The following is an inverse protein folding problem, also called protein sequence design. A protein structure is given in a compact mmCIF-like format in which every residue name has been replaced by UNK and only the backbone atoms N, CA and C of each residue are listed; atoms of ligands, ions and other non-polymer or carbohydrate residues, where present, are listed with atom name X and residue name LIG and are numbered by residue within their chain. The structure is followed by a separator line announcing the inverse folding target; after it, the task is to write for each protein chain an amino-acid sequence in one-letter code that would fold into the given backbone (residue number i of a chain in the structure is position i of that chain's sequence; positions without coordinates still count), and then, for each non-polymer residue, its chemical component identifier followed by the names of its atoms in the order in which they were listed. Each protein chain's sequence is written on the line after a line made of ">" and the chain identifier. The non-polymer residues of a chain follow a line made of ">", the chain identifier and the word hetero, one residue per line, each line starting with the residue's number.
data_IF_709794909689
#
_entry.id   IF_709794909689
#
_cell.length_a   1.000
_cell.length_b   1.000
_cell.length_c   1.000
_cell.angle_alpha   90.00
_cell.angle_beta   90.00
_cell.angle_gamma   90.00
#
_symmetry.space_group_name_H-M   'P 1'
#
loop_
_entity.id
_entity.type
_entity.pdbx_description
1 polymer ?
#
# COMPACT_ATOMS: atom_id res chain seq x y z
N UNK A 1 8.15 14.23 22.90
CA UNK A 1 9.43 14.85 23.72
C UNK A 1 9.70 16.36 23.47
N UNK A 2 9.86 17.30 24.48
CA UNK A 2 9.69 18.04 24.29
C UNK A 2 7.87 18.34 24.50
N UNK A 3 7.50 19.45 24.03
CA UNK A 3 6.05 19.55 23.88
C UNK A 3 5.28 19.02 22.72
N UNK A 4 6.23 18.95 21.72
CA UNK A 4 5.43 18.00 20.66
C UNK A 4 5.23 16.42 20.47
N UNK A 5 4.31 15.78 20.22
CA UNK A 5 4.09 14.39 20.23
C UNK A 5 4.84 13.60 18.83
N UNK A 6 5.18 12.96 19.21
CA UNK A 6 6.27 12.33 18.26
C UNK A 6 6.06 10.51 17.97
N UNK A 7 5.67 10.23 17.05
CA UNK A 7 4.86 8.85 16.26
C UNK A 7 6.15 8.03 16.65
N UNK A 8 6.44 7.43 17.09
CA UNK A 8 7.68 5.98 17.44
C UNK A 8 7.34 4.85 16.51
N UNK A 9 6.54 4.25 16.23
CA UNK A 9 5.67 3.50 15.42
C UNK A 9 4.52 2.91 15.44
N UNK A 10 4.06 1.85 14.50
CA UNK A 10 2.99 1.64 14.06
C UNK A 10 3.01 -0.01 14.28
N UNK A 11 1.78 -0.24 14.99
CA UNK A 11 1.60 -1.86 15.05
C UNK A 11 0.00 -2.38 14.00
N UNK A 12 -0.14 -3.01 13.33
CA UNK A 12 -0.49 -3.42 12.72
C UNK A 12 -1.36 -4.56 13.53
N UNK A 13 -2.94 -4.97 13.15
CA UNK A 13 -3.76 -6.23 13.11
C UNK A 13 -2.73 -7.62 13.59
N UNK A 14 -2.96 -7.72 14.44
CA UNK A 14 -2.29 -9.51 14.89
C UNK A 14 -0.70 -9.24 15.63
N UNK A 15 0.06 -7.96 15.87
CA UNK A 15 1.21 -7.07 16.36
C UNK A 15 0.48 -6.90 17.75
N UNK A 16 1.27 -7.09 18.68
CA UNK A 16 1.06 -6.73 20.35
C UNK A 16 1.56 -5.43 20.86
N UNK A 17 1.65 -4.94 21.68
CA UNK A 17 2.04 -3.84 22.36
C UNK A 17 2.11 -4.02 23.85
N UNK A 18 3.17 -2.85 24.59
CA UNK A 18 3.54 -2.95 25.94
C UNK A 18 4.11 -3.98 26.18
N UNK A 19 4.90 -5.06 25.67
CA UNK A 19 5.95 -5.89 26.43
C UNK A 19 6.74 -4.94 27.15
N UNK A 20 7.83 -3.58 26.88
CA UNK A 20 8.56 -3.27 27.00
C UNK A 20 8.59 -2.93 28.34
N UNK A 21 7.47 -2.30 28.56
CA UNK A 21 7.12 -2.11 29.91
C UNK A 21 7.59 -3.38 31.31
N UNK A 22 6.66 -4.53 30.32
CA UNK A 22 6.39 -5.53 31.48
C UNK A 22 7.76 -6.26 31.38
N UNK A 23 8.67 -6.38 30.56
CA UNK A 23 10.26 -6.69 30.70
C UNK A 23 11.21 -5.97 31.37
N UNK A 24 10.88 -5.11 31.08
CA UNK A 24 11.93 -4.09 31.87
C UNK A 24 11.48 -3.49 32.99
N UNK A 25 10.28 -3.96 33.73
CA UNK A 25 10.21 -3.43 34.76
C UNK A 25 10.12 -1.66 35.29
N UNK A 26 9.63 -1.08 34.00
CA UNK A 26 9.91 0.55 34.00
C UNK A 26 8.40 1.14 33.51
N UNK A 27 7.90 2.47 33.66
CA UNK A 27 6.55 2.98 33.53
C UNK A 27 6.93 2.85 31.85
N UNK A 28 5.80 3.15 30.95
CA UNK A 28 5.57 3.00 29.67
C UNK A 28 6.47 4.27 29.15
N UNK A 29 7.22 3.98 27.86
CA UNK A 29 7.97 5.19 27.54
C UNK A 29 7.04 5.72 26.30
N UNK A 30 6.09 5.26 25.82
CA UNK A 30 5.54 6.18 24.92
C UNK A 30 3.67 5.41 25.44
N UNK A 31 2.78 6.08 24.93
CA UNK A 31 1.15 5.77 24.64
C UNK A 31 1.03 5.06 23.43
N UNK A 32 0.12 4.32 23.33
CA UNK A 32 -0.35 3.67 22.32
C UNK A 32 -2.14 4.84 22.26
N UNK A 33 -2.37 4.88 20.64
CA UNK A 33 -3.25 5.55 20.18
C UNK A 33 -3.99 4.57 19.18
N UNK A 34 -4.94 4.33 19.39
CA UNK A 34 -5.79 3.64 17.68
C UNK A 34 -5.82 4.72 16.63
N UNK A 35 -5.21 4.16 15.67
CA UNK A 35 -5.46 4.70 14.05
C UNK A 35 -6.65 4.98 13.74
N UNK A 36 -7.45 3.94 13.83
CA UNK A 36 -8.55 3.45 13.11
C UNK A 36 -9.61 2.51 14.21
N UNK A 37 -10.84 2.54 14.10
CA UNK A 37 -11.48 1.41 14.86
C UNK A 37 -10.92 0.15 14.43
N UNK A 38 -10.47 -0.42 16.36
CA UNK A 38 -10.21 -1.69 16.64
C UNK A 38 -10.55 -2.48 17.18
N UNK A 39 -10.61 -3.43 17.26
CA UNK A 39 -10.82 -4.61 18.91
C UNK A 39 -9.41 -5.18 19.17
N UNK A 40 -9.34 -5.28 20.45
CA UNK A 40 -7.66 -5.69 20.74
C UNK A 40 -8.14 -6.59 22.57
N UNK A 41 -7.31 -7.62 22.03
CA UNK A 41 -6.77 -8.21 23.19
C UNK A 41 -6.20 -8.07 24.35
N UNK A 42 -6.64 -7.86 25.66
CA UNK A 42 -5.68 -7.80 26.57
C UNK A 42 -5.17 -8.86 27.40
N UNK A 43 -4.37 -8.81 27.30
CA UNK A 43 -3.29 -9.82 28.39
C UNK A 43 -2.91 -8.92 29.34
N UNK A 44 -3.04 -9.88 31.07
CA UNK A 44 -2.60 -8.91 31.98
C UNK A 44 -1.42 -9.38 32.18
N UNK A 45 -0.48 -8.12 32.83
CA UNK A 45 1.42 -8.61 33.25
C UNK A 45 1.54 -9.48 34.16
N UNK A 46 0.38 -10.65 34.82
CA UNK A 46 1.03 -11.39 35.96
C UNK A 46 0.83 -12.60 34.75
N UNK A 47 0.16 -13.20 33.72
CA UNK A 47 -0.16 -14.13 32.99
C UNK A 47 0.91 -13.94 31.84
N UNK A 48 1.23 -12.65 31.14
CA UNK A 48 2.42 -12.73 30.36
C UNK A 48 3.32 -12.94 31.11
N UNK A 49 4.18 -12.45 32.23
CA UNK A 49 5.09 -13.28 33.08
C UNK A 49 5.51 -14.12 33.45
N UNK A 50 4.07 -15.38 33.60
CA UNK A 50 3.85 -16.66 33.51
C UNK A 50 4.44 -17.46 31.84
N UNK A 51 3.98 -16.85 30.76
CA UNK A 51 4.29 -16.99 29.13
C UNK A 51 5.57 -17.26 29.41
N UNK A 52 6.55 -16.04 30.04
CA UNK A 52 7.89 -15.87 29.73
C UNK A 52 8.30 -17.37 30.65
N UNK A 53 7.70 -17.37 31.50
CA UNK A 53 8.56 -18.18 32.23
C UNK A 53 8.28 -19.89 31.78
N UNK A 54 7.03 -20.29 30.88
CA UNK A 54 6.92 -21.35 30.81
C UNK A 54 6.70 -21.62 28.88
N UNK A 55 7.43 -20.43 28.07
CA UNK A 55 7.91 -20.91 26.84
C UNK A 55 8.96 -20.04 26.63
N UNK A 56 9.79 -20.60 26.38
CA UNK A 56 11.47 -20.37 26.09
C UNK A 56 11.27 -19.57 24.25
N UNK A 57 9.85 -20.29 23.55
CA UNK A 57 10.08 -19.94 22.38
C UNK A 57 9.29 -18.54 22.70
N UNK A 58 8.32 -18.32 23.40
CA UNK A 58 8.09 -16.90 23.34
C UNK A 58 8.49 -16.21 24.08
N UNK A 59 9.22 -16.30 24.86
CA UNK A 59 10.36 -15.49 25.51
C UNK A 59 11.88 -15.18 24.69
N UNK A 60 12.02 -15.88 23.84
CA UNK A 60 12.86 -15.71 23.19
C UNK A 60 12.25 -14.46 22.15
N UNK A 61 11.10 -14.40 21.47
CA UNK A 61 10.63 -14.20 20.30
C UNK A 61 9.99 -12.25 21.10
N UNK A 62 9.71 -12.19 22.20
CA UNK A 62 9.46 -10.88 22.94
C UNK A 62 10.58 -10.38 22.98
N UNK A 63 11.80 -10.90 23.53
CA UNK A 63 12.87 -10.49 23.96
C UNK A 63 14.05 -9.52 22.44
N UNK A 64 13.59 -10.42 21.40
CA UNK A 64 14.09 -10.29 19.95
C UNK A 64 13.26 -8.76 20.25
N UNK A 65 11.69 -8.66 19.47
CA UNK A 65 10.90 -7.56 19.61
C UNK A 65 11.46 -6.32 20.60
N UNK A 66 11.77 -6.48 21.73
CA UNK A 66 11.95 -6.05 22.69
C UNK A 66 13.07 -5.03 22.45
N UNK A 67 14.35 -6.01 21.95
CA UNK A 67 15.66 -5.03 21.74
C UNK A 67 15.43 -3.93 20.12
N UNK A 68 14.60 -4.83 19.02
CA UNK A 68 14.22 -3.89 18.05
C UNK A 68 13.51 -2.76 18.55
N UNK A 69 12.68 -2.91 19.06
CA UNK A 69 12.42 -1.68 19.82
C UNK A 69 12.59 -0.45 19.93
N UNK A 70 13.69 -0.74 21.23
CA UNK A 70 14.70 0.30 21.90
C UNK A 70 15.17 1.00 20.73
N UNK A 71 16.02 -0.11 19.84
CA UNK A 71 16.56 0.67 18.69
C UNK A 71 15.77 1.47 17.95
N UNK A 72 14.85 1.52 17.30
CA UNK A 72 13.60 2.26 17.04
C UNK A 72 13.39 2.98 17.55
N UNK A 73 13.12 3.31 18.91
CA UNK A 73 12.78 4.24 19.37
C UNK A 73 13.80 5.51 19.75
N UNK A 74 14.62 4.81 19.65
CA UNK A 74 16.09 5.42 20.01
C UNK A 74 16.27 6.25 18.68
N UNK A 75 16.55 6.22 17.90
CA UNK A 75 16.50 6.57 16.57
C UNK A 75 15.69 7.45 15.84
N UNK A 76 14.43 7.29 16.21
CA UNK A 76 13.35 7.58 15.94
C UNK A 76 13.05 8.87 16.96
N UNK A 77 13.77 9.08 18.12
CA UNK A 77 13.88 10.44 18.92
C UNK A 77 14.44 11.25 18.39
N UNK A 78 15.73 11.31 17.61
CA UNK A 78 16.86 11.43 17.27
C UNK A 78 16.30 12.50 15.92
N UNK A 79 15.55 12.24 15.62
CA UNK A 79 15.25 12.39 13.98
C UNK A 79 13.97 12.68 13.36
N UNK A 80 13.10 14.13 13.79
CA UNK A 80 12.37 14.32 13.88
C UNK A 80 11.57 14.33 12.22
N UNK A 81 12.02 14.57 11.49
CA UNK A 81 11.94 14.42 10.12
C UNK A 81 11.68 13.45 9.39
N UNK A 82 12.18 12.06 9.92
CA UNK A 82 11.32 10.66 10.16
C UNK A 82 10.04 10.16 10.30
N UNK A 83 9.39 10.86 11.57
CA UNK A 83 8.76 11.04 12.12
C UNK A 83 7.27 11.81 11.68
N UNK A 84 8.14 12.75 11.50
CA UNK A 84 6.99 13.55 10.41
C UNK A 84 6.30 13.20 8.82
N UNK A 85 7.63 12.06 8.40
CA UNK A 85 6.77 10.73 7.43
C UNK A 85 6.34 10.21 7.65
N UNK A 86 6.74 9.63 8.97
CA UNK A 86 5.40 8.65 9.27
C UNK A 86 4.05 8.79 9.78
N UNK A 87 3.64 9.96 9.99
CA UNK A 87 2.92 10.75 10.41
C UNK A 87 1.74 11.02 9.07
N UNK A 88 2.92 11.66 8.64
CA UNK A 88 1.97 12.05 7.26
C UNK A 88 1.67 10.45 6.25
N UNK A 89 2.35 9.18 6.47
CA UNK A 89 1.84 8.04 6.12
C UNK A 89 0.82 7.53 6.54
N UNK A 90 0.68 7.63 7.89
CA UNK A 90 -0.67 7.68 8.60
C UNK A 90 -1.53 8.32 8.15
N UNK A 91 -1.34 9.31 8.23
CA UNK A 91 -2.82 10.06 7.71
C UNK A 91 -3.12 10.07 6.78
N UNK A 92 -2.19 9.56 5.39
CA UNK A 92 -3.10 9.13 4.61
C UNK A 92 -4.01 7.43 4.47
N UNK A 93 -3.67 6.79 5.42
CA UNK A 93 -4.17 5.56 5.60
C UNK A 93 -3.28 4.72 5.24
N UNK A 94 -1.90 4.72 4.83
CA UNK A 94 -1.61 3.28 4.80
C UNK A 94 -1.23 2.02 5.39
N UNK A 95 -1.90 2.76 6.72
CA UNK A 95 -2.21 1.32 7.56
C UNK A 95 -3.26 0.11 6.99
N UNK A 96 -3.79 0.61 6.34
CA UNK A 96 -5.27 -0.51 5.96
C UNK A 96 -4.67 -1.34 4.68
N UNK A 97 -3.71 -0.48 3.65
CA UNK A 97 -2.72 -1.07 2.59
C UNK A 97 -1.64 -2.73 2.93
N UNK A 98 -2.34 -3.24 1.50
CA UNK A 98 -1.18 -4.53 1.78
C UNK A 98 -0.01 -3.62 1.05
N UNK A 99 -0.44 -3.23 0.27
CA UNK A 99 0.87 -2.94 -0.69
C UNK A 99 0.68 -1.51 -1.24
N UNK A 100 1.55 -0.42 -1.31
CA UNK A 100 1.15 0.86 -1.86
C UNK A 100 2.55 1.33 -2.90
N UNK A 101 1.92 2.29 -3.59
CA UNK A 101 2.69 2.66 -5.06
C UNK A 101 3.58 3.95 -4.32
N UNK A 102 5.00 4.09 -4.47
CA UNK A 102 5.44 5.06 -4.03
C UNK A 102 6.37 5.75 -4.85
N UNK A 103 6.67 6.95 -4.95
CA UNK A 103 7.59 7.87 -5.71
C UNK A 103 8.46 8.82 -4.96
N UNK A 104 9.85 8.29 -4.72
CA UNK A 104 10.96 9.39 -4.48
C UNK A 104 11.05 10.52 -5.31
N UNK A 105 10.36 11.38 -4.82
CA UNK A 105 10.40 12.52 -5.55
C UNK A 105 12.01 12.93 -5.79
N UNK A 106 12.99 12.85 -4.72
CA UNK A 106 14.35 13.13 -5.48
C UNK A 106 15.24 12.25 -6.43
N UNK A 107 14.39 11.08 -6.77
CA UNK A 107 14.81 10.31 -8.07
C UNK A 107 13.95 10.21 -9.13
N UNK A 108 12.75 11.34 -8.93
CA UNK A 108 11.66 10.89 -9.99
C UNK A 108 11.99 12.20 -10.96
N UNK A 109 11.72 11.88 -12.47
CA UNK A 109 12.09 12.84 -13.50
C UNK A 109 10.71 13.35 -14.34
N UNK A 110 9.94 12.81 -14.15
CA UNK A 110 8.50 13.26 -14.07
C UNK A 110 8.24 12.82 -15.54
N UNK A 111 8.90 11.58 -15.97
CA UNK A 111 9.14 10.83 -17.59
C UNK A 111 7.74 10.02 -18.32
N UNK A 112 6.25 10.25 -16.89
CA UNK A 112 4.99 9.08 -17.34
C UNK A 112 5.35 7.64 -17.65
N UNK A 113 6.74 7.20 -17.67
CA UNK A 113 6.80 6.13 -17.92
C UNK A 113 5.71 4.94 -17.14
N UNK A 114 5.81 5.10 -15.83
CA UNK A 114 5.10 4.42 -15.37
C UNK A 114 3.37 4.07 -15.32
N UNK A 115 2.86 4.86 -16.03
CA UNK A 115 1.63 5.53 -16.76
C UNK A 115 1.81 4.68 -18.08
N UNK A 116 2.66 5.17 -18.86
CA UNK A 116 2.65 4.58 -20.17
C UNK A 116 2.81 2.98 -19.85
N UNK A 117 3.34 2.64 -19.43
CA UNK A 117 3.66 0.80 -19.13
C UNK A 117 2.35 0.72 -19.08
N UNK A 118 1.80 1.28 -17.37
CA UNK A 118 0.63 0.23 -16.80
C UNK A 118 -0.53 0.44 -18.26
N UNK A 119 -0.81 1.74 -18.93
CA UNK A 119 -1.42 1.73 -20.09
C UNK A 119 -1.13 0.56 -20.90
N UNK A 120 -0.13 0.65 -21.68
CA UNK A 120 0.16 -0.51 -22.55
C UNK A 120 0.19 -2.15 -21.57
N UNK A 121 0.62 -2.13 -20.78
CA UNK A 121 0.01 -3.53 -20.00
C UNK A 121 -1.35 -3.90 -20.05
N UNK A 122 -2.59 -2.99 -19.46
CA UNK A 122 -3.55 -2.96 -19.84
C UNK A 122 -4.73 -2.09 -20.64
N UNK A 123 -4.59 -2.59 -21.72
CA UNK A 123 -5.47 -2.33 -22.83
C UNK A 123 -5.39 -0.59 -23.15
N UNK A 124 -4.43 -0.06 -23.05
CA UNK A 124 -4.40 1.45 -23.00
C UNK A 124 -5.09 2.37 -21.44
N UNK A 125 -5.52 1.22 -20.91
CA UNK A 125 -5.87 2.08 -19.82
C UNK A 125 -4.96 2.60 -18.78
N UNK A 126 -4.41 3.57 -18.07
CA UNK A 126 -3.61 3.67 -17.35
C UNK A 126 -4.30 3.44 -15.70
N UNK A 127 -3.70 2.61 -14.44
CA UNK A 127 -4.59 2.66 -13.74
C UNK A 127 -3.94 3.11 -12.10
N UNK A 128 -3.11 4.02 -12.72
CA UNK A 128 -2.62 4.83 -12.01
C UNK A 128 -2.35 6.21 -12.29
N UNK A 129 -2.21 7.15 -11.72
CA UNK A 129 -1.90 8.61 -11.79
C UNK A 129 -0.80 9.25 -11.46
N UNK A 130 0.08 9.56 -11.69
CA UNK A 130 1.48 9.82 -11.40
C UNK A 130 1.50 11.23 -10.16
N UNK A 131 0.95 12.44 -11.16
CA UNK A 131 0.82 13.57 -10.18
C UNK A 131 -0.02 13.93 -9.35
N UNK A 132 -1.03 12.67 -9.39
CA UNK A 132 -2.61 12.99 -8.63
C UNK A 132 -1.91 12.10 -7.04
N UNK A 133 -2.41 12.80 -6.07
CA UNK A 133 -1.97 12.37 -4.49
C UNK A 133 -1.28 13.37 -3.79
N UNK A 134 -0.95 13.02 -2.55
CA UNK A 134 -0.20 13.71 -1.74
C UNK A 134 1.19 13.50 -1.81
N UNK A 135 2.18 14.65 -1.48
CA UNK A 135 3.67 14.54 -1.08
C UNK A 135 4.12 15.21 0.16
N UNK A 136 4.63 14.51 0.88
CA UNK A 136 5.63 15.11 1.94
C UNK A 136 7.16 14.87 2.15
N UNK A 137 7.63 15.48 2.35
CA UNK A 137 9.42 15.65 1.64
C UNK A 137 9.68 15.42 0.38
N UNK A 138 10.00 13.93 0.47
CA UNK A 138 10.70 13.76 -0.85
C UNK A 138 9.59 12.48 -1.10
N UNK A 139 8.31 11.81 -0.40
CA UNK A 139 8.18 10.60 -0.30
C UNK A 139 6.38 11.22 -1.43
N UNK A 140 6.23 10.69 -2.33
CA UNK A 140 4.59 10.86 -3.38
C UNK A 140 3.96 9.60 -2.67
N UNK A 141 2.48 9.55 -2.83
CA UNK A 141 2.00 8.56 -2.81
C UNK A 141 1.02 8.81 -3.71
N UNK A 142 1.17 8.21 -5.29
CA UNK A 142 0.68 8.26 -6.49
C UNK A 142 -1.04 8.14 -6.54
N UNK A 143 -1.81 8.21 -7.22
CA UNK A 143 -3.74 7.52 -7.35
C UNK A 143 -3.34 6.24 -8.01
N UNK A 144 -3.35 5.24 -7.16
CA UNK A 144 -3.02 3.50 -7.17
C UNK A 144 -3.83 2.64 -6.12
N UNK A 145 -4.47 1.94 -6.34
CA UNK A 145 -4.74 0.87 -5.75
C UNK A 145 -3.97 0.59 -4.91
N UNK A 146 -4.43 0.28 -3.25
CA UNK A 146 -3.94 -0.38 -1.80
C UNK A 146 -3.77 -1.65 -1.72
N UNK A 147 -4.64 -2.30 -2.57
CA UNK A 147 -4.63 -3.72 -2.22
C UNK A 147 -5.11 -4.14 -0.59
N UNK A 148 -6.15 -2.86 -0.17
CA UNK A 148 -6.21 -2.51 1.21
C UNK A 148 -6.67 -4.60 1.55
N UNK A 149 -5.91 -4.23 3.28
CA UNK A 149 -6.17 -5.60 4.09
C UNK A 149 -8.22 -6.07 4.24
N UNK A 150 -8.35 -5.01 4.68
CA UNK A 150 -10.05 -4.83 4.40
C UNK A 150 -10.55 -3.93 3.42
N UNK A 151 -10.80 -4.54 2.17
CA UNK A 151 -11.09 -3.80 0.58
C UNK A 151 -12.49 -3.31 0.96
N UNK A 152 -13.06 -2.18 1.39
CA UNK A 152 -14.37 -1.96 1.03
C UNK A 152 -14.83 -1.76 -0.47
N UNK A 153 -14.13 -1.73 -1.51
CA UNK A 153 -14.67 -2.17 -2.96
C UNK A 153 -15.13 -3.34 -2.97
N UNK A 154 -14.81 -4.33 -2.15
CA UNK A 154 -15.39 -6.13 -2.31
C UNK A 154 -16.67 -5.53 -1.75
N UNK A 155 -17.34 -4.91 -1.22
CA UNK A 155 -18.45 -4.73 -0.38
C UNK A 155 -19.69 -4.58 -1.44
N UNK A 156 -20.47 -5.30 -1.59
CA UNK A 156 -21.82 -4.76 -2.25
C UNK A 156 -21.44 -4.55 -3.98
N UNK A 157 -20.55 -5.40 -4.47
CA UNK A 157 -19.97 -6.13 -6.05
C UNK A 157 -21.72 -7.13 -6.14
N UNK A 158 -22.77 -6.92 -6.88
CA UNK A 158 -23.63 -8.03 -6.94
C UNK A 158 -23.15 -8.95 -8.32
N UNK A 159 -22.24 -8.67 -8.90
CA UNK A 159 -21.90 -10.12 -9.87
C UNK A 159 -20.54 -11.26 -8.79
N UNK A 160 -20.00 -10.19 -7.91
CA UNK A 160 -19.20 -10.51 -7.01
C UNK A 160 -17.87 -11.14 -7.37
N UNK A 161 -17.39 -9.37 -8.25
CA UNK A 161 -16.40 -9.73 -9.80
C UNK A 161 -15.26 -9.61 -8.71
N UNK A 162 -15.25 -8.77 -7.91
CA UNK A 162 -14.02 -8.47 -6.90
C UNK A 162 -13.63 -9.55 -6.14
N UNK A 163 -12.12 -9.93 -6.53
CA UNK A 163 -11.71 -11.15 -5.88
C UNK A 163 -9.89 -10.53 -5.34
N UNK A 164 -10.03 -11.68 -3.93
CA UNK A 164 -8.45 -11.19 -3.32
C UNK A 164 -7.63 -12.56 -3.85
N UNK A 165 -6.36 -12.27 -4.04
CA UNK A 165 -5.91 -13.63 -4.77
C UNK A 165 -4.53 -14.27 -2.99
N UNK A 166 -4.46 -14.69 -3.05
CA UNK A 166 -3.59 -15.41 -1.62
C UNK A 166 -2.29 -14.82 -1.75
N UNK A 167 -1.93 -14.19 -2.58
CA UNK A 167 -0.85 -12.86 -1.87
C UNK A 167 -0.93 -11.78 -1.64
N UNK A 168 -2.79 -11.44 -1.44
CA UNK A 168 -3.22 -10.49 -0.98
C UNK A 168 -4.05 -9.26 -1.78
N UNK A 169 -3.54 -9.76 -3.08
CA UNK A 169 -3.39 -8.64 -4.02
C UNK A 169 -5.30 -8.77 -4.28
N UNK A 170 -5.95 -7.49 -4.17
CA UNK A 170 -7.45 -7.66 -4.95
C UNK A 170 -7.36 -7.19 -6.59
N UNK A 171 -8.26 -7.84 -7.34
CA UNK A 171 -8.69 -7.63 -8.38
C UNK A 171 -9.63 -7.84 -9.03
N UNK A 172 -9.85 -7.01 -10.55
CA UNK A 172 -11.57 -7.40 -10.82
C UNK A 172 -11.57 -8.46 -12.23
N UNK A 173 -12.13 -9.08 -11.90
CA UNK A 173 -12.91 -9.82 -13.39
C UNK A 173 -13.75 -9.66 -14.29
N UNK A 174 -13.87 -10.31 -15.47
CA UNK A 174 -14.57 -10.06 -16.44
C UNK A 174 -15.96 -10.31 -16.13
N UNK A 175 -16.38 -10.78 -14.92
CA UNK A 175 -17.77 -10.72 -14.44
C UNK A 175 -18.29 -9.57 -14.41
N UNK A 176 -17.39 -8.54 -13.75
CA UNK A 176 -17.98 -6.98 -13.76
C UNK A 176 -19.16 -6.12 -14.75
N UNK A 177 -20.23 -6.54 -14.50
CA UNK A 177 -20.86 -5.82 -15.29
C UNK A 177 -21.11 -4.08 -15.22
N UNK A 178 -20.19 -3.21 -14.53
CA UNK A 178 -20.53 -1.81 -14.75
C UNK A 178 -20.79 -1.05 -13.77
N UNK A 179 -21.76 -1.48 -12.60
CA UNK A 179 -22.60 -1.20 -11.78
C UNK A 179 -22.36 0.53 -10.83
N UNK A 180 -20.99 0.17 -10.74
CA UNK A 180 -19.99 1.62 -9.84
C UNK A 180 -19.97 1.44 -8.59
N UNK A 181 -20.66 0.71 -7.97
CA UNK A 181 -20.71 0.28 -6.45
C UNK A 181 -19.11 0.55 -5.95
N UNK A 182 -18.27 -0.09 -6.07
CA UNK A 182 -16.98 -0.04 -6.07
C UNK A 182 -16.01 0.45 -6.10
N UNK A 183 -16.35 1.61 -7.30
CA UNK A 183 -15.97 3.64 -7.16
C UNK A 183 -16.22 4.13 -5.81
N UNK A 184 -17.51 4.15 -5.97
CA UNK A 184 -17.97 4.66 -4.95
C UNK A 184 -17.47 4.20 -2.96
N UNK A 185 -17.64 2.91 -3.48
CA UNK A 185 -16.85 2.41 -1.59
C UNK A 185 -15.53 2.65 -1.80
N UNK A 186 -14.41 2.86 -3.01
CA UNK A 186 -13.51 3.22 -2.42
C UNK A 186 -12.83 4.55 -1.92
N UNK A 187 -12.55 4.53 -0.72
CA UNK A 187 -12.65 5.77 0.42
C UNK A 187 -11.20 6.56 -0.23
N UNK A 188 -10.25 6.35 -1.37
CA UNK A 188 -9.29 6.48 -2.05
C UNK A 188 -9.16 7.16 -3.64
N UNK A 189 -10.77 6.66 -4.10
CA UNK A 189 -10.85 7.19 -5.16
C UNK A 189 -10.19 6.83 -6.80
N UNK A 190 -9.23 5.44 -6.03
CA UNK A 190 -8.37 4.78 -7.07
C UNK A 190 -9.23 3.46 -7.98
N UNK A 191 -10.02 3.60 -8.34
CA UNK A 191 -11.41 2.68 -9.46
C UNK A 191 -11.94 3.77 -10.11
N UNK A 192 -11.61 3.11 -11.19
CA UNK A 192 -12.34 4.28 -12.62
C UNK A 192 -13.25 3.22 -13.42
N UNK A 193 -14.33 3.79 -13.98
CA UNK A 193 -15.14 3.34 -14.86
C UNK A 193 -14.58 3.67 -15.94
N UNK A 194 -14.23 2.66 -16.81
CA UNK A 194 -13.82 2.34 -18.28
C UNK A 194 -14.05 1.38 -19.40
N UNK A 195 -14.77 2.52 -20.60
CA UNK A 195 -14.49 1.02 -21.41
C UNK A 195 -13.27 0.58 -22.56
N UNK A 196 -13.33 -0.55 -21.74
CA UNK A 196 -12.28 -1.76 -22.51
C UNK A 196 -12.64 -1.81 -24.11
N UNK A 197 -11.93 -0.77 -24.60
CA UNK A 197 -12.02 -1.02 -26.09
C UNK A 197 -10.66 -0.67 -26.59
N UNK A 198 -9.69 -1.44 -26.27
CA UNK A 198 -8.51 -0.79 -27.07
C UNK A 198 -7.76 -1.86 -27.93
N UNK A 199 -7.94 -2.48 -29.56
CA UNK A 199 -7.33 -3.05 -29.91
C UNK A 199 -5.52 -2.79 -30.28
N UNK A 200 -4.99 -4.14 -30.26
CA UNK A 200 -3.57 -3.13 -30.81
C UNK A 200 -3.90 -4.00 -32.05
N UNK A 201 -3.38 -2.89 -33.18
CA UNK A 201 -3.66 -2.87 -34.71
C UNK A 201 -2.29 -4.11 -34.43
N UNK A 202 -2.84 -4.79 -35.96
CA UNK A 202 -2.07 -6.35 -36.35
C UNK A 202 -0.53 -5.80 -37.00
N UNK A 203 0.20 -6.82 -37.35
CA UNK A 203 1.60 -6.50 -38.18
C UNK A 203 1.56 -5.59 -38.86
N UNK A 204 0.55 -6.23 -39.77
CA UNK A 204 0.68 -5.40 -41.29
C UNK A 204 0.27 -4.32 -41.12
N UNK A 205 -0.67 -4.38 -40.43
CA UNK A 205 -1.34 -2.58 -40.33
C UNK A 205 -0.31 -2.03 -39.22
N UNK A 206 0.36 -2.13 -38.75
CA UNK A 206 1.71 -1.32 -38.49
C UNK A 206 2.51 -0.84 -39.04
N UNK A 207 3.01 -2.33 -39.83
CA UNK A 207 4.37 -2.20 -41.13
C UNK A 207 3.90 -1.00 -42.46
N UNK A 208 2.37 -0.97 -42.26
CA UNK A 208 2.10 -0.61 -43.67
C UNK A 208 1.80 0.95 -43.68
N UNK A 209 1.23 1.16 -42.22
CA UNK A 209 0.36 2.41 -41.89
C UNK A 209 1.23 3.37 -40.54
N UNK A 210 2.05 2.66 -40.55
CA UNK A 210 2.77 3.38 -38.84
C UNK A 210 1.69 3.44 -37.59
N UNK A 211 0.86 2.67 -37.74
CA UNK A 211 -0.62 2.19 -36.81
C UNK A 211 0.35 1.79 -35.15
N UNK A 212 1.03 2.84 -34.51
CA UNK A 212 1.32 2.67 -33.00
C UNK A 212 0.08 2.98 -32.06
N UNK A 213 -1.37 3.16 -32.52
CA UNK A 213 -2.00 3.90 -31.62
C UNK A 213 -3.80 3.02 -31.61
N UNK A 214 -3.49 2.45 -30.40
CA UNK A 214 -4.89 1.69 -29.87
C UNK A 214 -6.04 1.92 -30.98
N UNK A 215 -7.01 1.47 -31.87
CA UNK A 215 -8.14 1.39 -32.29
C UNK A 215 -9.31 1.46 -31.31
N UNK A 216 -10.20 2.15 -31.10
CA UNK A 216 -11.50 2.19 -30.27
C UNK A 216 -12.65 1.59 -31.18
N UNK A 217 -12.92 -0.19 -30.75
CA UNK A 217 -13.90 -1.12 -31.45
C UNK A 217 -14.93 -0.64 -30.86
N UNK A 218 -15.89 0.03 -31.82
CA UNK A 218 -17.32 0.08 -31.84
C UNK A 218 -18.20 1.15 -30.83
N UNK A 219 -19.36 1.44 -31.16
CA UNK A 219 -20.10 2.30 -30.45
C UNK A 219 -20.96 1.77 -29.29
N UNK A 220 -21.08 1.66 -28.03
CA UNK A 220 -21.81 0.87 -26.95
C UNK A 220 -21.39 -0.51 -26.39
N UNK A 221 -19.96 -0.32 -25.99
CA UNK A 221 -19.87 -1.26 -24.38
C UNK A 221 -19.85 -0.72 -23.37
N UNK A 222 -20.39 -1.39 -22.23
CA UNK A 222 -21.16 -1.07 -21.12
C UNK A 222 -19.39 -0.95 -20.10
N UNK A 223 -19.39 -0.01 -19.81
CA UNK A 223 -18.19 0.76 -19.12
C UNK A 223 -17.76 -0.21 -17.59
N UNK A 224 -16.49 -0.76 -17.64
CA UNK A 224 -16.06 -1.60 -16.47
C UNK A 224 -15.45 -1.19 -15.21
N UNK A 225 -15.86 -1.55 -14.20
CA UNK A 225 -14.51 -0.56 -13.34
C UNK A 225 -12.96 -1.27 -13.31
N UNK A 226 -11.85 -0.03 -13.57
CA UNK A 226 -10.87 -0.64 -13.61
C UNK A 226 -9.96 -0.12 -12.32
N UNK A 227 -8.79 -0.88 -11.64
CA UNK A 227 -8.27 -0.44 -10.91
C UNK A 227 -6.46 -1.26 -10.96
N UNK A 228 -6.14 -0.78 -10.15
CA UNK A 228 -4.71 -1.53 -10.09
C UNK A 228 -4.93 -2.43 -9.59
N UNK A 229 -4.33 -3.75 -10.46
CA UNK A 229 -4.20 -5.11 -10.23
C UNK A 229 -3.00 -5.56 -9.46
N UNK A 230 -2.02 -4.72 -9.42
CA UNK A 230 -0.41 -5.28 -9.23
C UNK A 230 0.53 -5.81 -10.59
N UNK A 231 -0.39 -5.45 -11.50
CA UNK A 231 -0.05 -6.64 -12.71
C UNK A 231 -0.39 -8.77 -12.44
N UNK A 232 -1.27 -8.45 -11.77
CA UNK A 232 -1.47 -9.86 -11.31
C UNK A 232 -1.44 -11.22 -12.98
N UNK A 233 -0.68 -11.86 -12.64
CA UNK A 233 -0.37 -12.99 -13.91
C UNK A 233 1.12 -12.62 -15.00
N UNK A 234 1.50 -11.59 -14.45
CA UNK A 234 2.49 -10.84 -15.66
C UNK A 234 3.64 -10.94 -15.14
N UNK A 235 4.66 -12.09 -15.96
CA UNK A 235 6.25 -11.90 -15.40
C UNK A 235 6.81 -10.66 -15.42
N UNK A 236 7.48 -10.41 -13.68
CA UNK A 236 8.29 -9.00 -13.71
C UNK A 236 7.79 -8.56 -12.70
N UNK A 237 6.37 -8.82 -12.44
CA UNK A 237 5.39 -7.76 -11.88
C UNK A 237 4.94 -6.61 -11.89
N UNK A 238 4.91 -5.67 -10.52
CA UNK A 238 4.20 -4.17 -11.44
C UNK A 238 5.18 -3.35 -12.51
N UNK A 239 4.32 -3.97 -13.68
CA UNK A 239 5.28 -2.50 -14.83
C UNK A 239 5.39 -1.17 -14.47
N UNK A 240 4.63 -0.23 -13.45
CA UNK A 240 4.99 0.49 -13.34
C UNK A 240 6.23 0.88 -12.80
N UNK A 241 6.80 -0.30 -11.73
CA UNK A 241 7.96 -0.47 -11.25
C UNK A 241 9.00 -0.93 -12.26
N UNK A 242 8.99 -1.62 -12.81
CA UNK A 242 9.78 -1.88 -13.91
C UNK A 242 10.30 -1.01 -15.17
N UNK A 243 9.42 -0.16 -15.08
CA UNK A 243 9.38 0.65 -16.86
C UNK A 243 10.28 2.27 -15.93
N UNK A 244 10.65 2.32 -14.39
CA UNK A 244 10.56 3.34 -14.20
C UNK A 244 12.56 3.67 -14.21
N UNK A 245 12.86 4.18 -14.68
CA UNK A 245 14.30 4.41 -15.16
C UNK A 245 15.38 4.99 -14.44
N UNK A 246 14.70 5.53 -13.28
CA UNK A 246 15.76 6.18 -12.17
C UNK A 246 15.37 5.37 -10.54
N UNK A 247 15.06 4.16 -10.96
CA UNK A 247 14.33 3.28 -9.89
C UNK A 247 13.34 4.02 -8.86
N UNK A 248 12.75 5.45 -9.28
CA UNK A 248 11.81 6.14 -8.30
C UNK A 248 10.78 5.49 -7.69
N UNK A 249 10.47 4.73 -8.66
CA UNK A 249 8.66 4.11 -8.48
C UNK A 249 8.97 2.65 -7.58
N UNK A 250 8.54 2.45 -6.50
CA UNK A 250 8.30 1.25 -5.87
C UNK A 250 7.19 0.56 -5.56
N UNK A 251 6.61 -0.58 -5.35
CA UNK A 251 5.43 -0.73 -4.65
C UNK A 251 6.40 -1.98 -3.43
N UNK A 252 5.31 -1.23 -2.32
CA UNK A 252 6.17 -1.23 -0.63
C UNK A 252 4.80 -1.77 0.09
N UNK A 253 5.66 -2.65 1.02
CA UNK A 253 4.27 -3.29 2.09
C UNK A 253 4.36 -1.70 2.87
N UNK A 254 3.46 -1.52 3.82
CA UNK A 254 3.24 -0.41 4.85
C UNK A 254 4.49 -0.89 6.13
N UNK A 255 4.72 -1.93 6.29
CA UNK A 255 5.75 -2.97 7.54
C UNK A 255 7.52 -2.17 7.19
N UNK A 256 7.28 -2.55 5.66
CA UNK A 256 8.73 -1.68 5.06
C UNK A 256 8.71 -0.65 4.91
N UNK A 257 8.12 0.16 4.42
CA UNK A 257 7.93 1.41 4.54
C UNK A 257 8.26 2.32 5.65
N UNK A 258 7.62 1.91 6.66
CA UNK A 258 7.34 2.38 8.25
C UNK A 258 9.00 2.15 8.66
N UNK A 259 9.54 1.01 8.48
CA UNK A 259 10.75 0.80 8.77
C UNK A 259 11.93 1.66 8.02
N UNK A 260 11.95 1.59 6.45
CA UNK A 260 12.52 2.83 5.76
C UNK A 260 12.70 4.25 6.27
N UNK A 261 11.19 4.37 6.62
CA UNK A 261 11.45 5.98 7.32
C UNK A 261 12.02 6.61 8.61
N UNK A 262 11.93 4.99 9.37
CA UNK A 262 12.66 4.93 10.43
C UNK A 262 14.31 4.52 10.19
N UNK A 263 14.98 4.15 9.26
CA UNK A 263 16.28 3.70 8.93
C UNK A 263 17.14 4.37 7.52
N UNK A 264 16.30 5.61 7.07
CA UNK A 264 16.98 6.61 5.92
C UNK A 264 17.75 7.42 6.71
N UNK A 265 19.12 7.13 6.60
CA UNK A 265 19.76 8.63 7.27
C UNK A 265 20.61 8.48 5.82
#
# INVERSE_FOLDING_TARGET
>A
IGTREITLSYARAGHYVGEMALLSDRPRSATVRAAVDCEAIRIDGERFKALMVESDSARSAVERTFRERVAANEKMSQHESASDVLEFLLSQGVSEATDILVIDESLCTGCDNCEAACAATHDGIARLDREAGPSFANVHLPTSCRHCEHPYCMVDCPPDAIKRSANGEVYIEDSCIGCGNCEKNCPYNVIQMAALRLRRPNFLAWLLFGQDRFEAVGANVPEQAVKCDMCIGIDGGPACVRSCPTGAAARISPDRLINLSSAST
#
